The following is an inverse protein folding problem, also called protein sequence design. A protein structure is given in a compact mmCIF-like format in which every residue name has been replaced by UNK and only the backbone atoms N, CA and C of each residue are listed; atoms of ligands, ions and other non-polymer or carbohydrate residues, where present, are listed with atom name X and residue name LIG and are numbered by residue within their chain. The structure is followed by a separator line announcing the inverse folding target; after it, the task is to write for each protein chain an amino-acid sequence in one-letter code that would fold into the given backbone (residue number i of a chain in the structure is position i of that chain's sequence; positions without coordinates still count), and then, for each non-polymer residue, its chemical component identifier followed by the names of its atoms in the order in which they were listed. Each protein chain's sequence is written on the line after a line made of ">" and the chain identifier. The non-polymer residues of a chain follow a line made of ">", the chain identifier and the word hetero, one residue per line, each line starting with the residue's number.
data_IF_914351072775
#
_entry.id   IF_914351072775
#
_cell.length_a   1.000
_cell.length_b   1.000
_cell.length_c   1.000
_cell.angle_alpha   90.00
_cell.angle_beta   90.00
_cell.angle_gamma   90.00
#
_symmetry.space_group_name_H-M   'P 1'
#
loop_
_entity.id
_entity.type
_entity.pdbx_description
1 polymer ?
#
# COMPACT_ATOMS: atom_id res chain seq x y z
N UNK A 1 57.47 -8.01 70.50
CA UNK A 1 57.52 -8.43 69.18
C UNK A 1 56.83 -7.26 68.28
N UNK A 2 57.33 -7.42 67.25
CA UNK A 2 57.17 -5.77 66.27
C UNK A 2 55.96 -5.87 65.43
N UNK A 3 54.66 -5.49 65.42
CA UNK A 3 53.56 -5.19 65.23
C UNK A 3 53.73 -4.26 63.66
N UNK A 4 52.29 -5.41 62.80
CA UNK A 4 52.09 -4.99 61.53
C UNK A 4 50.97 -3.68 61.87
N UNK A 5 51.34 -2.53 61.14
CA UNK A 5 50.81 -1.72 60.32
C UNK A 5 50.37 -0.53 59.71
N UNK A 6 50.27 -0.62 58.77
CA UNK A 6 49.69 0.26 57.85
C UNK A 6 49.24 1.85 57.60
N UNK A 7 50.27 2.84 57.02
CA UNK A 7 49.01 3.94 56.32
C UNK A 7 50.28 4.82 55.74
N UNK A 8 50.22 5.11 54.31
CA UNK A 8 50.22 6.36 53.28
C UNK A 8 50.73 7.23 54.01
N UNK A 9 51.30 8.78 52.87
CA UNK A 9 50.54 9.14 51.35
C UNK A 9 52.14 9.56 50.59
N UNK A 10 52.31 10.20 49.74
CA UNK A 10 52.01 11.37 48.68
C UNK A 10 52.66 11.19 47.50
N UNK A 11 53.23 11.58 46.70
CA UNK A 11 52.53 12.55 45.68
C UNK A 11 52.63 12.26 44.04
N UNK A 12 52.01 13.00 43.36
CA UNK A 12 52.00 13.49 42.09
C UNK A 12 52.51 12.53 40.61
N UNK A 13 51.53 12.28 39.60
CA UNK A 13 51.50 13.12 38.56
C UNK A 13 49.99 12.85 38.22
N UNK A 14 49.38 14.78 37.71
CA UNK A 14 48.02 14.71 36.97
C UNK A 14 47.87 14.57 35.80
N UNK A 15 47.03 13.79 35.03
CA UNK A 15 47.14 13.62 33.55
C UNK A 15 45.77 13.94 33.14
N UNK A 16 45.66 14.80 32.45
CA UNK A 16 44.14 15.69 31.70
C UNK A 16 43.58 15.04 31.33
N UNK A 17 41.99 15.07 32.08
CA UNK A 17 40.98 14.62 31.31
C UNK A 17 40.64 14.57 29.83
N UNK A 18 40.78 13.72 28.95
CA UNK A 18 40.14 14.24 27.39
C UNK A 18 38.70 14.16 27.50
N UNK A 19 38.00 15.39 27.42
CA UNK A 19 36.99 16.00 27.29
C UNK A 19 35.90 15.08 26.62
N UNK A 20 34.35 14.99 26.98
CA UNK A 20 33.64 14.52 25.99
C UNK A 20 33.27 15.43 25.00
N UNK A 21 33.20 14.82 23.96
CA UNK A 21 33.09 15.13 22.43
C UNK A 21 31.67 14.94 22.27
N UNK A 22 30.99 15.93 22.65
CA UNK A 22 29.03 16.26 22.20
C UNK A 22 29.69 16.05 21.08
N UNK A 23 29.73 15.08 20.04
CA UNK A 23 29.05 15.39 18.50
C UNK A 23 27.67 15.52 18.67
N UNK A 24 27.32 16.90 18.26
CA UNK A 24 25.74 17.17 18.22
C UNK A 24 25.53 16.68 16.45
N UNK A 25 25.06 15.48 16.20
CA UNK A 25 24.87 15.55 15.43
C UNK A 25 23.99 16.75 14.73
N UNK A 26 24.17 17.34 13.50
CA UNK A 26 23.48 18.17 12.46
C UNK A 26 22.06 17.91 12.77
N UNK A 27 21.15 18.28 13.57
CA UNK A 27 19.77 18.05 13.54
C UNK A 27 19.18 18.54 12.09
N UNK A 28 19.36 17.91 10.90
CA UNK A 28 18.32 18.32 9.99
C UNK A 28 17.36 18.56 10.35
N UNK A 29 16.45 19.84 10.91
CA UNK A 29 15.34 20.22 10.36
C UNK A 29 15.04 18.95 9.43
N UNK A 30 13.64 18.70 9.72
CA UNK A 30 12.92 18.07 8.48
C UNK A 30 12.38 18.84 8.09
N UNK A 31 12.71 19.06 6.75
CA UNK A 31 11.77 19.96 5.88
C UNK A 31 10.63 19.58 6.80
N UNK A 32 9.93 20.48 6.92
CA UNK A 32 8.54 20.72 7.01
C UNK A 32 8.26 20.57 5.27
N UNK A 33 8.22 19.71 4.90
CA UNK A 33 7.01 18.89 4.03
C UNK A 33 6.29 19.82 4.41
N UNK A 34 5.46 21.05 4.02
CA UNK A 34 4.55 21.66 3.75
C UNK A 34 3.66 20.45 3.57
N UNK A 35 3.04 20.04 4.68
CA UNK A 35 1.42 19.30 4.28
C UNK A 35 0.53 20.10 3.26
N UNK A 36 1.28 19.94 1.74
CA UNK A 36 -0.26 20.49 1.06
C UNK A 36 -1.47 20.13 1.28
N UNK A 37 -1.91 20.67 1.68
CA UNK A 37 -3.38 20.54 2.73
C UNK A 37 -4.41 20.17 1.46
N UNK A 38 -3.99 19.00 0.69
CA UNK A 38 -4.65 18.11 0.06
C UNK A 38 -5.67 17.57 0.16
N UNK A 39 -6.45 17.36 -0.16
CA UNK A 39 -8.28 16.83 -0.02
C UNK A 39 -7.72 15.45 0.13
N UNK A 40 -8.27 14.81 1.37
CA UNK A 40 -8.56 13.26 1.05
C UNK A 40 -8.82 13.36 0.07
N UNK A 41 -8.85 11.62 -0.31
CA UNK A 41 -9.16 10.53 -1.27
C UNK A 41 -10.89 10.68 -0.41
N UNK A 42 -11.97 11.05 -1.86
CA UNK A 42 -12.96 11.18 -1.14
C UNK A 42 -13.71 9.62 -1.83
N UNK A 43 -14.91 8.98 -1.10
CA UNK A 43 -15.52 8.66 -2.38
C UNK A 43 -16.89 9.07 -3.11
N UNK A 44 -17.66 8.57 -3.73
CA UNK A 44 -18.91 9.05 -4.50
C UNK A 44 -19.74 9.60 -3.61
N UNK A 45 -19.97 9.79 -2.52
CA UNK A 45 -20.85 10.73 -1.69
C UNK A 45 -20.38 12.22 -1.42
N UNK A 46 -18.66 12.22 -1.37
CA UNK A 46 -17.91 13.56 -1.56
C UNK A 46 -17.89 12.83 0.28
N UNK A 47 -17.77 11.97 1.10
CA UNK A 47 -17.42 11.69 2.39
C UNK A 47 -15.43 11.25 2.40
N UNK A 48 -14.73 11.65 3.24
CA UNK A 48 -13.58 10.86 3.07
C UNK A 48 -13.44 9.56 3.55
N UNK A 49 -12.57 9.10 2.83
CA UNK A 49 -11.90 7.44 2.47
C UNK A 49 -11.41 7.18 4.00
N UNK A 50 -11.79 6.62 5.34
CA UNK A 50 -11.61 6.08 6.27
C UNK A 50 -10.15 4.90 5.93
N UNK A 51 -9.46 5.13 6.91
CA UNK A 51 -8.49 4.02 6.75
C UNK A 51 -9.07 3.06 7.20
N UNK A 52 -9.05 1.52 6.65
CA UNK A 52 -9.35 0.65 8.08
C UNK A 52 -10.75 0.02 7.35
N UNK A 53 -11.34 1.20 6.39
CA UNK A 53 -12.62 0.59 6.44
C UNK A 53 -13.14 0.37 5.03
N UNK A 54 -14.72 -0.27 4.81
CA UNK A 54 -14.30 -1.14 3.12
C UNK A 54 -15.26 -0.19 2.13
N UNK A 55 -14.68 -0.62 1.34
CA UNK A 55 -15.03 0.00 0.08
C UNK A 55 -15.21 -0.54 -1.22
N UNK A 56 -16.17 -0.50 -2.28
CA UNK A 56 -16.16 -0.93 -3.63
C UNK A 56 -14.93 0.18 -4.19
N UNK A 57 -14.20 -0.71 -5.28
CA UNK A 57 -13.39 -0.03 -5.96
C UNK A 57 -13.95 -0.24 -7.25
N UNK A 58 -14.83 0.94 -8.23
CA UNK A 58 -15.45 0.54 -9.61
C UNK A 58 -15.26 1.67 -10.61
N UNK A 59 -14.97 1.01 -11.65
CA UNK A 59 -14.63 1.80 -12.56
C UNK A 59 -15.40 3.00 -13.00
N UNK A 60 -14.67 4.20 -13.22
CA UNK A 60 -15.14 5.37 -13.63
C UNK A 60 -15.93 5.29 -14.73
N UNK A 61 -15.78 4.38 -15.77
CA UNK A 61 -16.59 4.60 -17.07
C UNK A 61 -17.55 3.61 -16.83
N UNK A 62 -18.42 4.04 -17.67
CA UNK A 62 -20.22 3.48 -17.80
C UNK A 62 -20.27 2.12 -18.57
N UNK A 63 -20.97 1.32 -18.53
CA UNK A 63 -20.98 0.20 -19.93
C UNK A 63 -20.25 -1.15 -19.62
N UNK A 64 -19.83 -1.70 -20.98
CA UNK A 64 -19.36 -3.06 -20.62
C UNK A 64 -18.23 -2.74 -20.35
N UNK A 65 -17.15 -3.72 -19.09
CA UNK A 65 -16.49 -3.07 -18.45
C UNK A 65 -16.02 -2.27 -17.76
N UNK A 66 -17.47 -1.68 -17.21
CA UNK A 66 -17.06 -0.77 -16.42
C UNK A 66 -17.40 -1.10 -15.02
N UNK A 67 -17.84 -2.62 -14.82
CA UNK A 67 -17.38 -2.36 -13.04
C UNK A 67 -16.60 -2.82 -12.20
N UNK A 68 -17.04 -3.00 -11.09
CA UNK A 68 -16.05 -3.21 -9.69
C UNK A 68 -14.93 -3.89 -9.59
N UNK A 69 -13.69 -3.94 -9.09
CA UNK A 69 -12.60 -5.14 -8.84
C UNK A 69 -13.46 -6.05 -8.12
N UNK A 70 -12.83 -7.73 -8.23
CA UNK A 70 -13.03 -9.16 -7.87
C UNK A 70 -11.93 -9.83 -7.32
N UNK A 71 -11.84 -10.10 -6.83
CA UNK A 71 -10.65 -11.50 -6.36
C UNK A 71 -11.52 -12.66 -6.72
N UNK A 72 -10.93 -13.29 -7.88
CA UNK A 72 -11.25 -14.59 -9.02
C UNK A 72 -10.37 -15.32 -8.87
N UNK A 73 -11.00 -16.82 -9.09
CA UNK A 73 -9.64 -17.73 -9.47
C UNK A 73 -9.80 -18.01 -10.89
N UNK A 74 -8.90 -17.43 -12.01
CA UNK A 74 -8.77 -17.72 -13.02
C UNK A 74 -8.10 -18.45 -13.72
N UNK A 75 -7.69 -19.58 -12.85
CA UNK A 75 -6.83 -20.67 -13.16
C UNK A 75 -6.94 -21.33 -12.43
N UNK A 76 -6.99 -23.06 -13.02
CA UNK A 76 -7.63 -24.31 -12.53
C UNK A 76 -6.18 -24.89 -11.78
N UNK A 77 -5.19 -24.42 -11.34
CA UNK A 77 -4.06 -25.14 -11.26
C UNK A 77 -4.32 -25.70 -9.74
N UNK A 78 -2.93 -25.94 -9.02
CA UNK A 78 -3.64 -26.67 -7.92
C UNK A 78 -3.28 -25.62 -6.18
N UNK A 79 -3.64 -24.32 -6.73
CA UNK A 79 -3.45 -23.80 -5.56
C UNK A 79 -5.02 -23.07 -5.25
N UNK A 80 -6.06 -23.81 -3.99
CA UNK A 80 -7.50 -23.62 -3.74
C UNK A 80 -7.65 -21.78 -3.92
N UNK A 81 -6.47 -21.21 -3.40
CA UNK A 81 -7.32 -19.92 -3.42
C UNK A 81 -7.15 -18.96 -4.25
N UNK A 82 -8.57 -17.82 -4.26
CA UNK A 82 -8.39 -16.94 -5.39
C UNK A 82 -7.35 -15.94 -5.20
N UNK A 83 -6.56 -15.74 -6.87
CA UNK A 83 -5.84 -14.69 -6.64
C UNK A 83 -5.62 -13.67 -7.84
N UNK A 84 -6.07 -13.53 -8.51
CA UNK A 84 -6.27 -12.88 -9.76
C UNK A 84 -7.20 -11.30 -9.37
N UNK A 85 -6.97 -10.25 -9.36
CA UNK A 85 -7.51 -9.28 -9.62
C UNK A 85 -8.32 -9.00 -10.86
N UNK A 86 -9.81 -8.80 -10.89
CA UNK A 86 -10.10 -8.59 -12.21
C UNK A 86 -11.48 -7.38 -11.95
N UNK A 87 -11.44 -6.73 -13.26
CA UNK A 87 -12.35 -5.67 -13.64
C UNK A 87 -13.76 -6.70 -13.70
N UNK A 88 -14.74 -6.39 -13.63
CA UNK A 88 -16.33 -7.06 -13.66
C UNK A 88 -16.60 -6.64 -14.84
N UNK A 89 -17.20 -7.33 -15.95
CA UNK A 89 -17.88 -6.69 -17.21
C UNK A 89 -19.04 -6.15 -16.88
N UNK A 90 -19.54 -6.24 -16.08
CA UNK A 90 -20.78 -5.49 -15.64
C UNK A 90 -20.60 -4.70 -14.66
N UNK A 91 -21.23 -2.76 -15.26
CA UNK A 91 -21.03 -1.51 -14.57
C UNK A 91 -22.24 -1.84 -13.25
N UNK A 92 -23.33 -3.08 -13.36
CA UNK A 92 -23.78 -3.03 -11.83
C UNK A 92 -23.55 -4.13 -10.91
N UNK A 93 -22.08 -4.62 -11.51
CA UNK A 93 -21.66 -5.16 -10.17
C UNK A 93 -20.36 -4.39 -9.67
N UNK A 94 -20.56 -3.90 -8.37
CA UNK A 94 -19.68 -3.40 -7.26
C UNK A 94 -18.43 -3.79 -7.22
N UNK A 95 -18.66 -5.42 -7.29
CA UNK A 95 -17.13 -6.02 -7.40
C UNK A 95 -16.78 -6.72 -5.30
N UNK A 96 -15.62 -7.09 -4.82
CA UNK A 96 -15.76 -7.27 -3.92
C UNK A 96 -15.08 -5.90 -3.01
N UNK A 97 -15.52 -5.80 -1.27
CA UNK A 97 -15.71 -5.10 -0.57
C UNK A 97 -13.63 -5.11 -0.48
N UNK A 98 -12.95 -4.01 -0.28
CA UNK A 98 -11.34 -3.93 -0.61
C UNK A 98 -11.22 -2.73 1.02
N UNK A 99 -10.63 -3.20 1.56
CA UNK A 99 -10.14 -2.20 2.67
C UNK A 99 -8.88 -1.32 2.17
N UNK A 100 -8.52 0.11 2.41
CA UNK A 100 -7.51 0.63 2.11
C UNK A 100 -6.84 0.84 3.35
N UNK A 101 -5.28 0.96 3.95
CA UNK A 101 -4.89 0.98 5.28
C UNK A 101 -3.48 2.03 5.01
N UNK A 102 -3.42 3.33 4.99
CA UNK A 102 -2.19 3.90 5.06
C UNK A 102 -1.11 2.94 6.02
N UNK A 103 0.35 3.37 5.38
CA UNK A 103 1.85 2.70 5.78
C UNK A 103 1.64 3.84 7.18
N UNK A 104 1.16 4.83 7.13
CA UNK A 104 1.31 5.51 8.57
C UNK A 104 0.16 4.95 9.15
N UNK A 105 0.58 4.07 10.77
CA UNK A 105 -0.53 3.59 11.43
C UNK A 105 -1.05 4.66 12.20
N UNK A 106 -0.69 5.72 12.04
CA UNK A 106 -1.53 6.70 12.67
C UNK A 106 -2.41 7.26 12.08
N UNK A 107 -2.37 7.62 10.60
CA UNK A 107 -3.81 8.05 9.45
C UNK A 107 -5.04 7.47 9.94
N UNK A 108 -5.82 8.59 10.02
CA UNK A 108 -7.46 8.12 10.13
C UNK A 108 -8.35 8.10 8.96
N UNK A 109 -7.28 8.82 7.67
CA UNK A 109 -7.84 9.16 6.84
C UNK A 109 -6.33 8.56 5.53
N UNK A 110 -7.60 8.37 4.25
CA UNK A 110 -6.64 8.45 3.16
C UNK A 110 -6.31 8.73 2.29
N UNK A 111 -5.03 9.65 2.13
CA UNK A 111 -4.14 10.86 1.89
C UNK A 111 -4.22 10.43 0.64
N UNK A 112 -4.18 11.37 -0.60
CA UNK A 112 -3.42 11.28 -1.94
C UNK A 112 -2.04 10.93 -2.00
N UNK A 113 -1.32 10.23 -2.86
CA UNK A 113 0.01 10.17 -2.87
C UNK A 113 0.47 9.48 -1.86
N UNK A 114 0.36 9.09 -0.71
CA UNK A 114 0.70 8.37 -0.09
C UNK A 114 0.69 6.67 0.16
N UNK A 115 1.74 6.01 0.80
CA UNK A 115 1.65 4.31 0.53
C UNK A 115 0.53 3.77 1.37
N UNK A 116 -0.31 3.13 0.52
CA UNK A 116 -1.03 2.62 0.88
C UNK A 116 -1.23 0.83 0.99
N UNK A 117 -1.49 -0.09 1.58
CA UNK A 117 -1.72 -1.78 0.98
C UNK A 117 -3.47 -1.51 0.83
N UNK A 118 -3.34 -2.38 -0.20
CA UNK A 118 -4.96 -3.42 -0.43
C UNK A 118 -4.94 -4.56 0.03
N UNK A 119 -6.40 -4.80 0.52
CA UNK A 119 -6.73 -5.64 1.23
C UNK A 119 -8.25 -6.19 0.87
N UNK A 120 -8.73 -7.23 0.01
CA UNK A 120 -9.95 -7.48 -0.11
C UNK A 120 -10.11 -7.88 1.14
N UNK A 121 -11.86 -7.56 1.36
CA UNK A 121 -12.21 -8.34 2.70
C UNK A 121 -13.25 -8.62 2.52
N UNK A 122 -13.37 -10.05 2.20
CA UNK A 122 -14.46 -11.23 1.83
C UNK A 122 -13.96 -12.86 2.58
N UNK A 123 -15.54 -13.22 2.60
CA UNK A 123 -15.15 -14.41 3.12
C UNK A 123 -14.72 -15.69 2.69
N UNK A 124 -13.64 -16.00 3.13
CA UNK A 124 -12.59 -16.97 2.40
C UNK A 124 -12.70 -18.41 3.73
N UNK A 125 -12.00 -19.61 2.75
CA UNK A 125 -11.65 -20.88 3.38
C UNK A 125 -10.31 -20.10 4.79
N UNK A 126 -10.68 -21.36 5.43
CA UNK A 126 -9.18 -21.06 6.48
C UNK A 126 -7.86 -20.97 6.09
N UNK A 127 -7.79 -21.79 5.24
CA UNK A 127 -6.60 -21.99 4.03
C UNK A 127 -6.04 -20.59 3.69
N UNK A 128 -6.95 -19.90 3.23
CA UNK A 128 -6.86 -18.52 1.92
C UNK A 128 -7.17 -17.56 2.53
N UNK A 129 -7.41 -16.98 4.05
CA UNK A 129 -7.69 -16.22 4.93
C UNK A 129 -6.71 -15.15 4.84
N UNK A 130 -5.41 -15.29 4.60
CA UNK A 130 -4.32 -14.55 4.40
C UNK A 130 -4.15 -14.07 3.01
N UNK A 131 -4.39 -14.80 2.30
CA UNK A 131 -4.54 -14.68 0.71
C UNK A 131 -5.24 -13.62 -0.24
N UNK A 132 -5.24 -12.00 0.55
CA UNK A 132 -6.64 -11.00 0.20
C UNK A 132 -5.41 -9.90 0.22
N UNK A 133 -3.97 -9.78 0.36
CA UNK A 133 -3.27 -9.18 0.37
C UNK A 133 -3.03 -8.50 -0.87
N UNK A 134 -2.86 -7.14 -1.77
CA UNK A 134 -2.57 -7.01 -2.92
C UNK A 134 -1.22 -6.95 -3.11
N UNK A 135 -0.58 -7.10 -3.83
CA UNK A 135 0.64 -7.02 -4.39
C UNK A 135 1.08 -7.51 -6.18
N UNK A 136 2.32 -7.35 -6.57
CA UNK A 136 2.64 -7.21 -7.89
C UNK A 136 3.10 -8.78 -8.15
N UNK A 137 2.79 -9.53 -9.10
CA UNK A 137 3.60 -10.93 -9.61
C UNK A 137 3.81 -11.05 -11.32
N UNK A 138 4.98 -11.06 -11.40
CA UNK A 138 4.97 -11.03 -13.05
C UNK A 138 4.22 -12.82 -13.17
N UNK A 139 4.01 -12.72 -14.62
CA UNK A 139 3.67 -13.72 -15.18
C UNK A 139 4.35 -13.90 -16.24
N UNK A 140 4.59 -15.20 -16.96
CA UNK A 140 5.52 -15.79 -17.37
C UNK A 140 4.97 -15.58 -18.76
N UNK A 141 3.88 -16.21 -19.09
CA UNK A 141 3.03 -16.43 -20.40
C UNK A 141 3.10 -15.11 -20.97
N UNK A 142 2.32 -14.05 -20.43
CA UNK A 142 1.83 -13.20 -20.65
C UNK A 142 2.82 -11.74 -20.99
N UNK A 143 4.21 -11.99 -20.03
CA UNK A 143 5.04 -10.80 -19.69
C UNK A 143 4.65 -9.79 -19.41
N UNK A 144 3.32 -9.82 -18.43
CA UNK A 144 2.84 -8.85 -17.84
C UNK A 144 3.08 -9.00 -15.98
N UNK A 145 3.17 -7.75 -15.36
CA UNK A 145 3.37 -7.50 -14.53
C UNK A 145 1.71 -7.23 -13.66
N UNK A 146 1.00 -8.35 -13.38
CA UNK A 146 -0.49 -8.51 -12.72
C UNK A 146 -0.26 -7.92 -11.51
N UNK A 147 -1.29 -7.05 -10.91
CA UNK A 147 -1.84 -7.42 -9.37
C UNK A 147 -2.80 -8.68 -9.09
N UNK A 148 -1.93 -9.01 -8.07
CA UNK A 148 -2.56 -10.22 -7.57
C UNK A 148 -3.38 -10.12 -5.82
N UNK A 149 -3.93 -11.12 -5.63
CA UNK A 149 -3.61 -11.58 -4.03
C UNK A 149 -2.89 -12.61 -3.98
N UNK A 150 -2.28 -12.06 -2.61
CA UNK A 150 -1.74 -12.67 -1.74
C UNK A 150 -1.17 -12.63 -0.42
N UNK A 151 -0.85 -13.36 0.68
CA UNK A 151 -0.05 -12.90 1.85
C UNK A 151 0.28 -11.55 2.11
N UNK A 152 -0.21 -10.92 3.09
CA UNK A 152 0.74 -9.58 3.36
C UNK A 152 2.31 -9.93 3.83
N UNK A 153 2.64 -8.33 2.99
CA UNK A 153 4.37 -8.64 3.14
C UNK A 153 4.82 -7.08 3.07
N UNK A 154 5.75 -6.85 4.42
CA UNK A 154 5.66 -5.53 4.91
C UNK A 154 6.17 -4.57 3.43
N UNK A 155 7.23 -5.02 3.00
CA UNK A 155 7.98 -4.59 2.13
C UNK A 155 7.00 -4.53 0.40
N UNK A 156 5.93 -5.41 0.44
CA UNK A 156 5.86 -5.80 -0.78
C UNK A 156 4.22 -5.05 -1.04
N UNK A 157 3.51 -4.72 0.45
CA UNK A 157 2.31 -4.49 0.39
C UNK A 157 1.85 -2.86 0.54
N UNK A 158 2.84 -2.41 1.37
CA UNK A 158 3.07 -0.69 1.74
C UNK A 158 3.62 -0.09 0.04
N UNK A 159 3.01 -0.56 -1.02
CA UNK A 159 3.97 0.07 -2.11
C UNK A 159 2.95 0.73 -3.21
N UNK A 160 1.80 0.20 -2.92
CA UNK A 160 0.70 1.51 -3.95
C UNK A 160 0.27 2.85 -3.48
N UNK A 161 0.24 3.70 -4.42
CA UNK A 161 -0.64 5.28 -3.84
C UNK A 161 -1.95 5.00 -4.20
N UNK A 162 -2.83 6.16 -4.02
CA UNK A 162 -4.08 6.44 -4.61
C UNK A 162 -3.62 7.72 -5.12
N UNK A 163 -4.17 8.39 -6.78
CA UNK A 163 -4.01 9.43 -6.94
C UNK A 163 -5.16 10.19 -7.88
N UNK A 164 -5.51 11.52 -7.40
CA UNK A 164 -6.55 11.81 -8.22
C UNK A 164 -5.99 12.02 -9.66
N UNK A 165 -6.87 11.74 -10.32
CA UNK A 165 -7.00 11.88 -12.03
C UNK A 165 -7.13 13.44 -12.25
N UNK A 166 -7.98 13.88 -11.28
CA UNK A 166 -8.46 15.70 -11.64
C UNK A 166 -8.84 15.90 -10.55
N UNK A 167 -8.64 17.32 -9.49
CA UNK A 167 -9.05 17.80 -8.49
C UNK A 167 -10.56 18.14 -8.35
N UNK A 168 -10.93 18.31 -9.75
CA UNK A 168 -12.82 18.47 -9.67
C UNK A 168 -13.49 17.19 -9.57
N UNK A 169 -12.72 16.20 -9.48
CA UNK A 169 -13.82 14.78 -9.68
C UNK A 169 -12.91 13.91 -8.61
N UNK A 170 -13.89 13.05 -8.22
CA UNK A 170 -13.93 11.91 -7.15
C UNK A 170 -13.24 10.82 -8.10
N UNK A 171 -12.20 10.93 -9.05
CA UNK A 171 -11.76 9.76 -9.81
C UNK A 171 -10.29 9.89 -9.51
N UNK A 172 -9.61 8.46 -9.15
CA UNK A 172 -8.57 8.20 -9.19
C UNK A 172 -8.37 7.31 -10.03
N UNK A 173 -6.61 7.14 -9.50
CA UNK A 173 -5.86 5.98 -10.51
C UNK A 173 -5.24 5.29 -9.00
N UNK A 174 -4.69 4.03 -9.26
CA UNK A 174 -3.44 3.52 -8.24
C UNK A 174 -2.12 3.36 -9.21
N UNK A 175 -0.98 4.31 -8.49
CA UNK A 175 0.16 3.65 -9.26
C UNK A 175 0.87 2.56 -7.76
N UNK A 176 1.86 2.20 -8.38
CA UNK A 176 2.66 1.19 -7.71
C UNK A 176 3.97 1.59 -7.81
N UNK A 177 4.76 1.74 -6.93
CA UNK A 177 6.39 1.60 -6.60
C UNK A 177 6.97 0.96 -6.13
N UNK A 178 7.74 0.45 -6.71
CA UNK A 178 8.80 -0.39 -6.41
C UNK A 178 9.66 0.06 -5.32
N UNK A 179 9.80 -0.87 -4.35
CA UNK A 179 10.48 -0.59 -3.16
C UNK A 179 11.59 -0.25 -2.90
N UNK A 180 12.91 0.36 -3.05
CA UNK A 180 13.81 0.75 -3.39
C UNK A 180 14.55 1.45 -4.23
N UNK A 181 13.17 1.69 -4.71
CA UNK A 181 13.83 2.73 -6.10
C UNK A 181 12.27 4.15 -6.35
N UNK A 182 12.85 4.88 -7.17
CA UNK A 182 12.03 5.77 -7.35
C UNK A 182 10.68 5.63 -8.12
N UNK A 183 10.91 4.65 -9.36
CA UNK A 183 10.14 3.96 -10.09
C UNK A 183 8.42 3.37 -9.54
N UNK A 184 7.58 4.49 -10.65
CA UNK A 184 6.23 4.15 -10.11
C UNK A 184 5.84 3.74 -11.89
N UNK A 185 4.93 2.92 -11.58
CA UNK A 185 3.99 2.47 -12.78
C UNK A 185 2.63 2.72 -12.38
N UNK A 186 1.56 2.70 -13.28
CA UNK A 186 0.07 2.70 -13.33
C UNK A 186 -0.36 1.46 -13.39
N UNK A 187 -1.45 1.27 -12.63
CA UNK A 187 -1.92 0.34 -12.77
C UNK A 187 -3.15 0.40 -13.92
N UNK A 188 -3.07 -0.36 -14.65
CA UNK A 188 -4.42 -0.63 -15.64
C UNK A 188 -4.87 -1.87 -16.21
N UNK A 189 -5.32 -1.26 -16.93
CA UNK A 189 -6.81 -2.99 -17.09
C UNK A 189 -5.24 -3.35 -18.33
N UNK A 190 -5.57 -5.07 -18.43
CA UNK A 190 -5.18 -5.47 -18.99
C UNK A 190 -6.27 -7.07 -19.39
N UNK A 191 -6.39 -6.79 -20.54
CA UNK A 191 -7.48 -8.22 -21.56
C UNK A 191 -6.73 -9.36 -21.67
N UNK A 192 -6.77 -10.15 -20.86
CA UNK A 192 -6.16 -11.14 -20.72
C UNK A 192 -7.06 -12.55 -21.88
N UNK A 193 -6.54 -12.79 -22.80
CA UNK A 193 -7.18 -13.14 -23.81
C UNK A 193 -7.67 -14.88 -23.20
N UNK A 194 -6.40 -15.31 -22.41
CA UNK A 194 -6.46 -16.70 -22.18
C UNK A 194 -7.87 -17.26 -21.44
N UNK A 195 -8.12 -16.12 -20.25
CA UNK A 195 -8.92 -16.63 -19.27
C UNK A 195 -10.38 -15.45 -19.65
N UNK A 196 -9.96 -14.52 -20.54
CA UNK A 196 -10.89 -14.10 -21.14
C UNK A 196 -11.15 -12.58 -19.64
N UNK A 197 -10.45 -12.46 -19.16
CA UNK A 197 -10.97 -11.70 -17.93
C UNK A 197 -10.30 -10.14 -18.27
N UNK A 198 -10.75 -9.25 -17.87
CA UNK A 198 -9.72 -7.93 -17.82
C UNK A 198 -8.76 -7.61 -16.41
N UNK A 199 -7.88 -8.28 -16.01
CA UNK A 199 -7.17 -8.17 -15.29
C UNK A 199 -6.19 -6.42 -14.89
N UNK A 200 -6.09 -6.71 -13.76
CA UNK A 200 -5.39 -5.22 -13.53
C UNK A 200 -3.61 -5.47 -13.63
N UNK A 201 -3.09 -4.62 -14.44
CA UNK A 201 -1.51 -4.84 -14.26
C UNK A 201 -0.89 -3.73 -14.62
N UNK A 202 0.61 -3.40 -14.42
CA UNK A 202 1.63 -2.21 -14.30
C UNK A 202 1.38 -2.01 -15.88
N UNK A 203 0.83 -0.57 -16.25
CA UNK A 203 1.13 -0.22 -17.62
C UNK A 203 1.09 1.62 -17.89
N UNK A 204 1.12 1.61 -18.82
CA UNK A 204 1.34 2.75 -19.39
C UNK A 204 0.01 4.15 -18.72
N UNK A 205 -1.21 3.53 -18.89
CA UNK A 205 -2.58 4.19 -19.22
C UNK A 205 -2.87 3.25 -17.83
N UNK A 206 -3.63 4.20 -17.01
CA UNK A 206 -4.44 3.53 -15.77
C UNK A 206 -5.41 3.87 -15.69
N UNK A 207 -6.05 2.48 -14.90
CA UNK A 207 -7.34 1.79 -14.53
C UNK A 207 -7.81 3.50 -13.93
N UNK A 208 -9.02 3.96 -14.37
CA UNK A 208 -9.52 4.89 -13.76
C UNK A 208 -10.59 4.64 -13.05
N UNK A 209 -10.41 4.71 -11.66
CA UNK A 209 -12.40 4.56 -10.61
C UNK A 209 -12.37 5.84 -9.89
N UNK A 210 -13.71 5.18 -9.37
CA UNK A 210 -14.53 5.69 -8.28
C UNK A 210 -14.24 4.53 -6.76
N UNK A 211 -14.66 5.37 -5.71
CA UNK A 211 -14.74 5.25 -4.56
C UNK A 211 -16.01 5.04 -3.97
N UNK A 212 -16.69 3.37 -3.74
CA UNK A 212 -18.14 3.55 -3.04
C UNK A 212 -18.11 3.05 -1.75
N UNK A 213 -18.56 3.66 -0.88
CA UNK A 213 -18.85 3.07 0.71
C UNK A 213 -19.72 1.22 0.59
N UNK A 214 -19.62 0.48 1.36
CA UNK A 214 -20.18 -1.09 0.96
C UNK A 214 -21.09 -0.89 2.11
N UNK A 215 -21.63 -0.01 2.52
CA UNK A 215 -22.75 -0.08 3.59
C UNK A 215 -23.73 0.84 2.76
N UNK A 216 -24.40 1.02 1.88
CA UNK A 216 -25.13 1.50 0.55
C UNK A 216 -26.20 0.93 -0.16
#
# INVERSE_FOLDING_TARGET
>A
MKALALLFVLSLYLLPNPAHSKFNPIRLRPAHETASSETPVLDINGDEVRAGENYYIVSAIWGAGGGGLRLVRLDSSSNECASDVIVSRSDFDNGDPTTITPADPEATVVMPSTYQTFRFNIATNKLCVNNVNWGIKHDSESGQYFVKAGEFVSDNSNQFKIEAVNDNLNAYKISYCQFGTEKCFNVGRYYDPLTRATRLALSNTPFVFVIKPTDM
#
